data_IF_074221774696
#
_entry.id   IF_074221774696
#
_cell.length_a   1.000
_cell.length_b   1.000
_cell.length_c   1.000
_cell.angle_alpha   90.00
_cell.angle_beta   90.00
_cell.angle_gamma   90.00
#
_symmetry.space_group_name_H-M   'P 1'
#
loop_
_entity.id
_entity.type
_entity.pdbx_description
1 polymer ?
#
# COMPACT_ATOMS: atom_id res chain seq x y z
N UNK A 1 -18.84 20.33 32.54
CA UNK A 1 -17.98 19.44 32.54
C UNK A 1 -17.32 19.02 31.42
N UNK A 2 -15.94 19.05 31.24
CA UNK A 2 -14.84 18.66 30.24
C UNK A 2 -15.19 17.57 29.96
N UNK A 3 -15.47 16.45 28.80
CA UNK A 3 -15.26 15.36 28.81
C UNK A 3 -14.10 15.05 29.21
N UNK A 4 -13.72 13.60 29.57
CA UNK A 4 -12.71 12.92 29.99
C UNK A 4 -11.74 12.76 28.26
N UNK A 5 -10.46 12.66 28.27
CA UNK A 5 -9.62 12.42 27.29
C UNK A 5 -10.41 11.36 26.64
N UNK A 6 -10.73 10.36 27.55
CA UNK A 6 -10.96 9.30 26.75
C UNK A 6 -12.57 8.96 26.24
N UNK A 7 -13.32 9.53 26.83
CA UNK A 7 -14.98 10.04 26.09
C UNK A 7 -14.31 10.62 24.33
N UNK A 8 -13.50 11.67 24.57
CA UNK A 8 -13.79 12.46 23.41
C UNK A 8 -12.45 11.58 22.16
N UNK A 9 -12.31 10.89 22.71
CA UNK A 9 -11.67 9.43 21.83
C UNK A 9 -12.47 8.45 21.50
N UNK A 10 -13.49 8.17 22.19
CA UNK A 10 -14.51 7.15 21.75
C UNK A 10 -15.82 7.61 21.22
N UNK A 11 -15.70 8.99 20.82
CA UNK A 11 -16.68 9.48 20.01
C UNK A 11 -16.21 9.72 18.98
N UNK A 12 -14.95 10.41 18.73
CA UNK A 12 -14.27 10.53 17.53
C UNK A 12 -13.41 9.53 16.68
N UNK A 13 -13.21 8.22 17.60
CA UNK A 13 -13.44 6.90 16.71
C UNK A 13 -14.32 6.38 15.78
N UNK A 14 -16.04 6.55 16.41
CA UNK A 14 -16.92 6.27 16.07
C UNK A 14 -17.60 6.76 15.07
N UNK A 15 -17.36 8.33 14.87
CA UNK A 15 -17.65 9.00 13.32
C UNK A 15 -16.45 8.85 12.22
N UNK A 16 -15.17 7.87 12.89
CA UNK A 16 -14.68 7.57 11.59
C UNK A 16 -15.08 6.21 11.16
N UNK A 17 -15.27 5.89 12.24
CA UNK A 17 -15.93 4.29 11.67
C UNK A 17 -16.75 4.42 10.79
N UNK A 18 -18.01 5.73 11.11
CA UNK A 18 -19.12 5.57 9.83
C UNK A 18 -18.19 5.78 8.11
N UNK A 19 -17.76 7.07 8.65
CA UNK A 19 -16.75 7.22 7.16
C UNK A 19 -16.09 6.52 6.86
N UNK A 20 -15.33 5.45 7.25
CA UNK A 20 -14.68 4.05 6.58
C UNK A 20 -15.37 3.42 6.63
N UNK A 21 -16.99 2.93 6.68
CA UNK A 21 -17.61 2.12 6.05
C UNK A 21 -17.96 2.41 4.89
N UNK A 22 -18.61 4.13 4.39
CA UNK A 22 -19.05 4.72 3.44
C UNK A 22 -17.56 4.59 2.15
N UNK A 23 -16.78 4.84 2.79
CA UNK A 23 -15.28 4.40 1.57
C UNK A 23 -14.89 3.34 1.36
N UNK A 24 -15.35 1.92 2.43
CA UNK A 24 -15.19 0.31 2.25
C UNK A 24 -16.64 0.62 0.91
N UNK A 25 -17.58 0.89 1.15
CA UNK A 25 -18.48 0.39 0.43
C UNK A 25 -18.31 1.33 -1.20
N UNK A 26 -17.59 2.16 -1.47
CA UNK A 26 -17.39 2.66 -2.45
C UNK A 26 -16.46 2.24 -3.19
N UNK A 27 -15.57 1.60 -2.40
CA UNK A 27 -14.25 1.21 -2.86
C UNK A 27 -14.52 -0.31 -3.58
N UNK A 28 -15.63 -1.01 -2.61
CA UNK A 28 -15.98 -2.30 -3.55
C UNK A 28 -16.74 -1.82 -4.45
N UNK A 29 -18.15 -1.34 -4.95
CA UNK A 29 -18.70 -1.02 -6.11
C UNK A 29 -17.79 -0.04 -7.16
N UNK A 30 -16.70 0.37 -7.07
CA UNK A 30 -15.39 0.92 -8.00
C UNK A 30 -14.69 -0.22 -8.25
N UNK A 31 -14.64 -1.79 -7.30
CA UNK A 31 -14.32 -2.24 -7.58
C UNK A 31 -14.69 -3.70 -8.27
N UNK A 32 -15.61 -3.46 -8.40
CA UNK A 32 -16.76 -4.54 -9.42
C UNK A 32 -17.17 -3.96 -10.60
N UNK A 33 -17.14 -2.67 -10.43
CA UNK A 33 -17.34 -1.81 -12.24
C UNK A 33 -16.07 -1.69 -12.70
N UNK A 34 -15.03 -2.14 -12.05
CA UNK A 34 -13.08 -2.60 -12.81
C UNK A 34 -13.60 -3.22 -13.80
N UNK A 35 -13.51 -3.28 -14.97
CA UNK A 35 -13.83 -4.10 -16.23
C UNK A 35 -12.36 -5.07 -16.22
N UNK A 36 -11.20 -4.53 -15.53
CA UNK A 36 -9.55 -5.00 -15.59
C UNK A 36 -9.46 -5.66 -14.70
N UNK A 37 -9.37 -6.94 -14.66
CA UNK A 37 -8.38 -7.88 -13.79
C UNK A 37 -6.95 -6.69 -12.39
N UNK A 38 -7.68 -6.18 -11.97
CA UNK A 38 -6.31 -5.56 -11.20
C UNK A 38 -4.74 -6.79 -11.05
N UNK A 39 -4.66 -7.61 -10.58
CA UNK A 39 -3.66 -8.72 -10.53
C UNK A 39 -4.24 -9.88 -11.81
N UNK A 40 -2.75 -9.94 -12.08
CA UNK A 40 -2.22 -11.28 -12.14
C UNK A 40 -2.59 -12.48 -11.27
N UNK A 41 -3.56 -13.50 -11.47
CA UNK A 41 -3.29 -14.85 -10.06
C UNK A 41 -2.00 -15.04 -9.16
N UNK A 42 -1.32 -14.80 -8.46
CA UNK A 42 -0.55 -14.92 -7.70
C UNK A 42 -0.52 -15.64 -6.64
N UNK A 43 -0.14 -16.86 -6.17
CA UNK A 43 -0.10 -17.63 -5.15
C UNK A 43 0.23 -16.65 -3.48
N UNK A 44 0.58 -15.76 -3.68
CA UNK A 44 0.58 -14.48 -2.43
C UNK A 44 -1.12 -13.54 -1.90
N UNK A 45 -1.35 -13.85 -3.23
CA UNK A 45 -2.82 -13.37 -3.09
C UNK A 45 -3.49 -13.29 -1.66
N UNK A 46 -3.68 -14.95 -1.77
CA UNK A 46 -4.74 -15.36 -0.95
C UNK A 46 -4.12 -15.35 0.32
N UNK A 47 -2.55 -15.52 0.79
CA UNK A 47 -2.69 -14.74 1.88
C UNK A 47 -2.50 -13.74 2.47
N UNK A 48 -1.71 -12.53 1.64
CA UNK A 48 -2.36 -11.55 1.37
C UNK A 48 -3.57 -10.94 2.19
N UNK A 49 -4.40 -10.75 1.33
CA UNK A 49 -6.11 -10.97 1.81
C UNK A 49 -6.48 -11.71 2.95
N UNK A 50 -6.13 -12.99 3.25
CA UNK A 50 -6.26 -13.56 4.60
C UNK A 50 -5.51 -12.54 5.63
N UNK A 51 -4.12 -12.27 5.90
CA UNK A 51 -3.77 -11.77 6.92
C UNK A 51 -4.30 -10.07 6.58
N UNK A 52 -4.37 -9.57 6.06
CA UNK A 52 -5.18 -8.13 6.22
C UNK A 52 -6.83 -8.01 6.30
N UNK A 53 -7.48 -9.28 6.47
CA UNK A 53 -8.28 -9.61 7.09
C UNK A 53 -8.57 -10.35 8.29
N UNK A 54 -7.31 -10.97 8.61
CA UNK A 54 -7.31 -10.91 9.86
C UNK A 54 -6.80 -9.72 10.69
N UNK A 55 -5.95 -8.86 10.37
CA UNK A 55 -5.76 -7.59 10.72
C UNK A 55 -7.00 -7.10 11.43
N UNK A 56 -8.01 -6.20 10.24
CA UNK A 56 -8.90 -6.00 10.48
C UNK A 56 -9.36 -6.20 11.25
N UNK A 57 -10.47 -7.61 11.45
CA UNK A 57 -11.10 -7.97 12.03
C UNK A 57 -10.76 -8.19 13.92
N UNK A 58 -9.58 -8.05 13.95
CA UNK A 58 -8.93 -8.20 15.09
C UNK A 58 -8.65 -6.50 15.77
N UNK A 59 -8.64 -5.71 14.93
CA UNK A 59 -8.54 -4.43 15.32
C UNK A 59 -9.91 -3.76 15.26
N UNK A 60 -10.82 -4.25 14.54
CA UNK A 60 -12.16 -3.86 14.80
C UNK A 60 -12.98 -4.17 15.94
N UNK A 61 -12.96 -5.76 16.38
CA UNK A 61 -12.94 -6.55 17.72
C UNK A 61 -12.60 -5.59 18.62
N UNK A 62 -11.56 -4.85 18.95
CA UNK A 62 -11.40 -4.19 19.87
C UNK A 62 -10.17 -5.28 20.86
N UNK A 63 -9.39 -5.83 19.95
CA UNK A 63 -8.15 -6.60 20.68
C UNK A 63 -7.17 -6.16 20.46
N UNK A 64 -6.38 -6.25 21.68
CA UNK A 64 -5.43 -5.55 21.90
C UNK A 64 -4.16 -5.96 20.67
N UNK A 65 -2.79 -5.49 20.43
CA UNK A 65 -1.56 -6.31 19.84
C UNK A 65 -0.95 -7.04 20.08
N UNK A 66 -1.71 -8.13 19.44
CA UNK A 66 -1.47 -9.46 20.30
C UNK A 66 -0.21 -9.97 19.25
N UNK A 67 0.14 -11.21 19.04
CA UNK A 67 1.47 -11.77 18.35
C UNK A 67 0.63 -12.04 17.38
N UNK A 68 -0.56 -12.79 17.15
CA UNK A 68 -1.37 -12.23 15.71
C UNK A 68 -1.19 -11.45 15.08
N UNK A 69 -1.69 -10.48 15.70
CA UNK A 69 -1.79 -8.99 14.82
C UNK A 69 -0.38 -9.03 14.43
N UNK A 70 0.69 -8.88 15.07
CA UNK A 70 2.27 -8.84 14.40
C UNK A 70 1.97 -9.83 13.06
N UNK A 71 2.24 -10.78 13.56
CA UNK A 71 2.31 -12.20 12.64
C UNK A 71 1.68 -11.84 10.91
N UNK A 72 0.25 -11.50 11.05
CA UNK A 72 -0.71 -11.10 10.20
C UNK A 72 -0.22 -9.53 9.63
N UNK A 73 0.47 -8.81 10.32
CA UNK A 73 0.71 -7.39 9.93
C UNK A 73 2.20 -7.80 8.59
N UNK A 74 3.16 -8.76 9.15
CA UNK A 74 4.29 -9.36 8.85
C UNK A 74 3.95 -9.79 7.79
N UNK A 75 2.92 -10.60 7.46
CA UNK A 75 2.75 -11.66 6.60
C UNK A 75 2.20 -10.41 5.34
N UNK A 76 1.10 -9.64 5.44
CA UNK A 76 0.45 -8.79 4.70
C UNK A 76 1.64 -7.88 4.31
N UNK A 77 2.12 -7.04 4.99
CA UNK A 77 3.11 -6.32 4.16
C UNK A 77 4.39 -6.77 3.72
N UNK A 78 4.74 -7.89 3.64
CA UNK A 78 6.04 -9.05 3.41
C UNK A 78 5.63 -9.63 2.12
N UNK A 79 3.94 -9.97 1.85
CA UNK A 79 3.62 -10.52 0.68
C UNK A 79 3.29 -9.63 -0.02
N UNK A 80 3.06 -7.77 0.26
CA UNK A 80 2.87 -7.02 -1.16
C UNK A 80 3.90 -6.66 -1.68
N UNK A 81 4.95 -6.95 -1.54
CA UNK A 81 6.14 -6.63 -2.74
C UNK A 81 5.97 -7.55 -4.40
N UNK A 82 5.85 -8.69 -3.92
CA UNK A 82 5.78 -9.74 -4.51
C UNK A 82 4.09 -9.63 -5.59
N UNK A 83 3.05 -8.87 -5.07
CA UNK A 83 2.17 -8.97 -5.27
C UNK A 83 2.01 -7.38 -6.50
N UNK A 84 3.07 -6.41 -5.71
CA UNK A 84 3.39 -5.01 -6.51
C UNK A 84 4.12 -5.41 -7.45
N UNK A 85 4.98 -5.97 -7.97
CA UNK A 85 5.74 -6.96 -8.88
C UNK A 85 4.69 -6.79 -10.41
N UNK A 86 3.58 -7.46 -10.05
CA UNK A 86 2.70 -7.84 -11.16
C UNK A 86 1.49 -6.85 -11.36
N UNK A 87 1.63 -5.61 -10.41
CA UNK A 87 0.67 -4.64 -10.48
C UNK A 87 0.60 -3.76 -11.82
N UNK A 88 -0.35 -3.88 -12.81
CA UNK A 88 -0.54 -3.55 -14.07
C UNK A 88 -1.30 -1.89 -14.09
N UNK A 89 -1.93 -1.34 -13.08
CA UNK A 89 -2.56 -0.68 -12.75
C UNK A 89 -1.68 0.67 -11.93
N UNK A 90 -1.73 2.05 -12.31
CA UNK A 90 -0.78 2.78 -12.34
C UNK A 90 0.46 3.61 -12.84
N UNK A 91 0.74 4.39 -12.32
CA UNK A 91 2.22 5.09 -12.71
C UNK A 91 3.61 4.01 -11.85
N UNK A 92 4.12 3.43 -12.39
CA UNK A 92 4.98 2.12 -11.83
C UNK A 92 6.13 3.17 -10.97
N UNK A 93 6.73 4.28 -11.44
CA UNK A 93 7.56 5.42 -10.70
C UNK A 93 7.18 5.66 -9.43
N UNK A 94 5.78 6.16 -9.03
CA UNK A 94 5.10 6.52 -8.04
C UNK A 94 4.58 5.63 -7.63
N UNK A 95 3.78 4.82 -8.19
CA UNK A 95 2.66 3.87 -6.95
C UNK A 95 3.43 2.44 -6.73
N UNK A 96 4.67 1.84 -6.95
CA UNK A 96 5.25 0.94 -6.06
C UNK A 96 6.16 1.65 -5.10
N UNK A 97 6.96 2.71 -4.97
CA UNK A 97 8.15 3.19 -4.03
C UNK A 97 6.56 3.84 -2.88
N UNK A 98 5.46 4.62 -3.32
CA UNK A 98 4.75 4.65 -2.59
C UNK A 98 3.86 3.27 -1.36
N UNK A 99 3.67 2.19 -2.28
CA UNK A 99 3.19 1.30 -1.60
C UNK A 99 4.21 0.46 -0.46
N UNK A 100 5.31 0.43 -1.00
CA UNK A 100 6.46 -0.03 -0.68
C UNK A 100 6.58 0.94 0.75
N UNK A 101 6.82 2.13 0.92
CA UNK A 101 7.16 2.62 1.93
C UNK A 101 5.60 2.40 3.05
N UNK A 102 4.71 2.39 2.34
CA UNK A 102 3.62 2.07 3.38
C UNK A 102 3.67 0.83 4.10
N UNK A 103 4.17 0.05 3.36
CA UNK A 103 4.30 -1.88 4.30
C UNK A 103 5.73 -1.93 4.62
N UNK A 104 6.56 -1.01 4.50
CA UNK A 104 7.54 -0.54 5.12
C UNK A 104 7.14 0.01 6.76
N UNK A 105 6.26 1.56 6.98
CA UNK A 105 6.06 1.99 7.31
C UNK A 105 5.20 1.24 8.82
N UNK A 106 4.25 0.62 7.84
CA UNK A 106 3.36 -0.74 8.88
C UNK A 106 3.80 -1.53 9.83
N UNK A 107 5.14 -2.07 9.18
CA UNK A 107 5.59 -3.53 9.79
C UNK A 107 6.54 -3.13 11.07
N UNK A 108 7.14 -1.71 10.48
CA UNK A 108 8.17 -1.16 11.43
C UNK A 108 7.41 -0.26 13.33
N UNK A 109 5.87 0.10 12.41
CA UNK A 109 5.11 0.63 13.71
C UNK A 109 4.92 -0.56 14.21
N UNK A 110 4.40 -1.53 13.83
CA UNK A 110 3.76 -2.75 14.19
C UNK A 110 4.43 -3.33 15.51
N UNK A 111 5.90 -3.70 15.01
CA UNK A 111 7.06 -3.88 15.57
C UNK A 111 7.35 -3.80 17.12
N UNK A 112 7.10 -1.95 16.80
CA UNK A 112 7.00 -1.33 17.96
C UNK A 112 6.38 -1.22 18.41
N UNK A 113 4.88 -1.37 18.17
CA UNK A 113 3.16 -1.19 19.50
C UNK A 113 3.47 -2.75 19.71
N UNK A 114 3.94 -4.01 19.35
CA UNK A 114 4.03 -5.12 20.07
C UNK A 114 5.02 -4.73 21.61
N UNK A 115 6.16 -4.76 20.88
CA UNK A 115 7.20 -4.77 22.04
C UNK A 115 6.94 -3.52 23.15
N UNK A 116 6.81 -2.35 22.70
CA UNK A 116 6.09 -1.23 23.44
C UNK A 116 4.88 -1.43 24.39
N UNK A 117 4.48 -2.10 23.63
CA UNK A 117 2.24 -2.53 24.31
C UNK A 117 1.44 -1.09 24.28
N UNK A 118 2.08 -0.30 23.07
CA UNK A 118 1.26 1.00 22.79
C UNK A 118 -0.07 1.13 21.91
N UNK A 119 -0.93 1.30 22.62
CA UNK A 119 -2.30 1.10 21.80
C UNK A 119 -2.34 2.17 20.28
N UNK A 120 -1.75 3.17 20.59
CA UNK A 120 -1.88 4.25 19.76
C UNK A 120 -0.48 3.68 18.36
N UNK A 121 0.55 3.49 18.75
CA UNK A 121 1.17 2.78 17.73
C UNK A 121 0.47 1.89 17.02
N UNK A 122 -0.20 0.66 17.80
CA UNK A 122 -0.91 -0.21 17.24
C UNK A 122 -1.93 0.30 16.02
N UNK A 123 -2.43 1.10 16.30
CA UNK A 123 -3.60 2.11 15.64
C UNK A 123 -2.85 2.78 14.44
N UNK A 124 -1.82 3.08 14.51
CA UNK A 124 -0.85 4.02 13.62
C UNK A 124 -0.50 2.85 12.29
N UNK A 125 -0.71 1.56 12.95
CA UNK A 125 0.15 0.53 12.29
C UNK A 125 -0.74 -0.16 11.18
N UNK A 126 -2.07 -0.03 11.39
CA UNK A 126 -3.68 -0.27 10.72
C UNK A 126 -3.86 0.65 9.58
N UNK A 127 -3.41 2.28 10.17
CA UNK A 127 -4.20 3.30 9.27
C UNK A 127 -3.93 3.04 8.07
N UNK A 128 -2.80 2.85 7.54
CA UNK A 128 -2.14 2.93 5.98
C UNK A 128 -2.69 1.79 5.53
N UNK A 129 -3.53 0.64 5.81
CA UNK A 129 -4.50 -0.09 5.35
C UNK A 129 -5.22 0.57 4.79
N UNK A 130 -6.25 1.43 5.26
CA UNK A 130 -7.39 2.31 4.70
C UNK A 130 -6.60 2.88 3.42
N UNK A 131 -5.22 3.45 3.76
CA UNK A 131 -4.96 3.90 1.86
C UNK A 131 -6.01 3.25 0.77
N UNK A 132 -5.74 1.64 1.17
CA UNK A 132 -6.50 1.28 -0.47
C UNK A 132 -8.08 1.66 -0.35
N UNK A 133 -8.52 2.11 0.26
CA UNK A 133 -9.71 2.34 0.62
C UNK A 133 -10.50 3.53 -0.10
N UNK A 134 -9.36 4.59 0.65
CA UNK A 134 -9.16 5.86 0.40
C UNK A 134 -8.68 6.27 -1.52
N UNK A 135 -7.74 5.49 -1.70
CA UNK A 135 -7.35 5.07 -3.27
C UNK A 135 -8.39 5.17 -4.26
N UNK A 136 -9.37 4.10 -3.99
CA UNK A 136 -10.51 3.51 -4.60
C UNK A 136 -11.46 4.89 -4.77
N UNK A 137 -11.40 5.76 -3.68
CA UNK A 137 -12.24 6.32 -3.47
C UNK A 137 -11.73 7.86 -4.20
N UNK A 138 -10.94 8.02 -4.24
CA UNK A 138 -10.07 8.84 -5.02
C UNK A 138 -10.42 8.86 -6.34
N UNK A 139 -10.03 7.59 -6.88
CA UNK A 139 -10.21 7.78 -8.48
C UNK A 139 -11.52 7.20 -8.76
N UNK A 140 -12.08 6.43 -7.93
CA UNK A 140 -13.25 5.89 -8.49
C UNK A 140 -14.29 7.41 -9.33
N UNK A 141 -14.27 8.96 -8.62
CA UNK A 141 -14.72 9.71 -9.17
C UNK A 141 -14.08 10.73 -10.21
N UNK A 142 -12.98 10.28 -10.63
CA UNK A 142 -12.36 11.02 -11.39
C UNK A 142 -12.60 11.81 -12.29
N UNK A 143 -13.26 13.05 -12.57
CA UNK A 143 -12.80 14.11 -13.28
C UNK A 143 -11.66 14.54 -13.61
N UNK A 144 -10.99 14.62 -12.33
CA UNK A 144 -9.65 15.34 -12.55
C UNK A 144 -8.78 14.20 -12.85
N UNK A 145 -8.36 14.74 -14.70
CA UNK A 145 -7.39 13.81 -15.61
C UNK A 145 -7.04 15.17 -16.62
N UNK A 146 -6.14 14.76 -17.73
CA UNK A 146 -5.73 15.34 -19.14
C UNK A 146 -6.87 15.85 -19.85
N UNK A 147 -7.45 14.89 -19.74
CA UNK A 147 -8.95 14.52 -21.15
C UNK A 147 -10.17 15.02 -20.42
N UNK A 148 -11.15 15.19 -21.53
CA UNK A 148 -12.42 15.93 -21.18
C UNK A 148 -13.52 14.67 -21.19
N UNK A 149 -12.68 13.29 -21.16
CA UNK A 149 -13.38 12.36 -21.03
C UNK A 149 -13.34 11.50 -19.91
N UNK A 150 -14.77 10.93 -19.10
CA UNK A 150 -14.17 10.16 -17.60
C UNK A 150 -13.89 9.26 -18.10
N UNK A 151 -14.32 8.04 -18.83
CA UNK A 151 -13.70 6.83 -18.82
C UNK A 151 -12.11 7.29 -18.77
N UNK A 152 -11.90 7.95 -19.91
CA UNK A 152 -10.04 8.11 -20.13
C UNK A 152 -9.43 8.32 -18.89
N UNK A 153 -10.23 9.02 -17.88
CA UNK A 153 -9.43 9.83 -16.76
C UNK A 153 -9.32 8.60 -15.48
N UNK A 154 -10.50 7.72 -16.06
CA UNK A 154 -10.61 6.76 -14.61
C UNK A 154 -9.91 5.48 -14.49
N UNK A 155 -9.10 5.37 -16.12
CA UNK A 155 -8.40 4.50 -16.47
C UNK A 155 -6.96 4.98 -16.84
N UNK A 156 -7.00 6.30 -16.07
CA UNK A 156 -5.39 6.41 -16.27
C UNK A 156 -4.39 6.43 -14.96
N UNK A 157 -3.57 5.98 -15.63
CA UNK A 157 -2.18 5.22 -15.05
C UNK A 157 -1.96 6.19 -13.54
N UNK A 158 -1.84 7.72 -14.35
CA UNK A 158 -1.37 8.97 -14.02
C UNK A 158 -2.16 9.38 -12.66
N UNK A 159 -3.67 9.48 -12.88
CA UNK A 159 -4.48 9.38 -11.69
C UNK A 159 -4.20 8.90 -10.64
N UNK A 160 -4.74 7.39 -11.49
CA UNK A 160 -4.27 6.26 -9.98
C UNK A 160 -3.33 6.66 -9.34
N UNK A 161 -1.83 6.70 -10.03
CA UNK A 161 -1.19 6.91 -9.13
C UNK A 161 -0.73 8.01 -8.11
N UNK A 162 -1.49 9.47 -8.34
CA UNK A 162 -1.73 10.41 -7.55
C UNK A 162 -2.73 9.76 -6.68
N UNK A 163 -3.70 9.36 -6.69
CA UNK A 163 -4.64 8.83 -5.88
C UNK A 163 -4.40 8.27 -4.81
N UNK A 164 -3.19 7.42 -5.38
CA UNK A 164 -2.71 6.14 -4.17
C UNK A 164 -1.84 7.33 -3.64
N UNK A 165 -0.62 8.37 -4.08
CA UNK A 165 0.03 8.73 -3.22
C UNK A 165 -0.96 9.80 -2.12
N UNK A 166 -1.74 10.74 -2.28
CA UNK A 166 -2.93 11.34 -1.57
C UNK A 166 -3.02 10.32 -0.93
N UNK A 167 -4.01 9.11 -1.24
CA UNK A 167 -4.68 8.07 0.03
C UNK A 167 -3.92 8.54 0.82
N UNK A 168 -2.59 7.55 0.15
CA UNK A 168 -1.60 7.57 1.23
C UNK A 168 -1.35 8.35 2.28
N UNK A 169 -1.14 9.85 1.98
CA UNK A 169 -1.20 10.64 2.74
C UNK A 169 -2.13 10.87 3.77
N UNK A 170 -3.26 11.25 3.37
CA UNK A 170 -4.39 11.47 3.96
C UNK A 170 -4.43 9.91 5.35
N UNK A 171 -4.07 8.85 4.72
CA UNK A 171 -3.71 7.73 5.72
C UNK A 171 -2.96 8.31 7.16
N UNK A 172 -1.84 8.29 6.37
CA UNK A 172 -0.36 8.36 7.70
C UNK A 172 -0.83 9.49 8.56
N UNK A 173 -1.42 10.42 7.63
CA UNK A 173 -2.36 11.95 8.21
C UNK A 173 -2.96 11.50 9.62
N UNK A 174 -3.88 10.35 9.82
CA UNK A 174 -4.93 9.82 10.80
C UNK A 174 -3.83 9.26 11.82
N UNK A 175 -2.36 9.33 12.01
CA UNK A 175 -1.55 9.00 12.75
C UNK A 175 -1.10 9.23 13.66
N UNK A 176 -0.86 9.19 15.06
CA UNK A 176 -0.53 10.50 15.78
C UNK A 176 0.47 11.09 16.04
N UNK A 177 1.61 11.00 14.95
CA UNK A 177 2.50 11.68 14.47
C UNK A 177 2.91 12.70 13.46
N UNK A 178 1.53 12.74 13.08
CA UNK A 178 0.78 14.16 12.56
C UNK A 178 1.35 14.37 11.32
N UNK A 179 2.51 15.94 11.12
CA UNK A 179 2.84 15.89 10.20
C UNK A 179 4.71 15.65 9.78
N UNK A 180 5.01 14.85 11.09
CA UNK A 180 6.46 14.53 11.29
C UNK A 180 6.23 12.71 10.45
N UNK A 181 5.64 12.32 11.09
CA UNK A 181 4.73 10.60 9.89
C UNK A 181 4.90 11.12 8.65
N UNK A 182 3.74 12.02 8.22
CA UNK A 182 3.54 12.21 6.60
C UNK A 182 4.75 12.15 6.03
N UNK A 183 6.30 13.44 6.66
CA UNK A 183 6.76 13.51 5.75
C UNK A 183 7.98 12.90 5.99
N UNK A 184 8.30 11.57 7.51
CA UNK A 184 8.91 10.70 6.93
C UNK A 184 8.37 9.71 6.27
N UNK A 185 6.92 9.57 6.36
CA UNK A 185 6.39 8.81 5.05
C UNK A 185 6.72 8.98 3.58
N UNK A 186 7.11 10.38 3.38
CA UNK A 186 7.03 11.20 2.03
C UNK A 186 9.09 10.73 1.93
N UNK A 187 9.93 10.85 2.63
CA UNK A 187 11.46 10.64 2.78
C UNK A 187 11.36 9.08 2.60
N UNK A 188 10.60 7.92 2.74
CA UNK A 188 10.43 6.96 2.43
C UNK A 188 9.89 6.73 1.05
N UNK A 189 9.62 7.31 0.70
CA UNK A 189 8.62 7.20 -0.85
C UNK A 189 9.75 7.61 -1.85
N UNK A 190 10.84 8.88 -1.38
CA UNK A 190 11.57 9.33 -2.19
C UNK A 190 12.89 7.96 -2.22
N UNK A 191 13.22 7.69 -1.11
CA UNK A 191 14.51 6.84 -0.85
C UNK A 191 13.74 5.58 -1.10
N UNK A 192 13.19 4.50 -1.55
CA UNK A 192 12.61 3.72 -2.12
C UNK A 192 12.50 4.10 -3.97
N UNK A 193 11.79 5.11 -3.97
CA UNK A 193 12.20 5.53 -5.77
C UNK A 193 13.39 5.43 -6.12
N UNK A 194 14.22 6.09 -5.43
CA UNK A 194 15.92 6.39 -5.41
C UNK A 194 16.62 5.04 -5.62
N UNK A 195 16.32 4.19 -4.35
CA UNK A 195 16.50 2.78 -4.32
C UNK A 195 16.82 1.78 -5.97
N UNK A 196 15.10 1.83 -5.96
CA UNK A 196 14.54 1.56 -7.23
C UNK A 196 15.52 2.08 -8.47
N UNK A 197 15.45 3.01 -8.79
CA UNK A 197 15.79 3.44 -9.81
C UNK A 197 17.52 3.08 -9.94
N UNK A 198 18.30 3.07 -8.61
CA UNK A 198 19.99 2.48 -8.81
C UNK A 198 19.99 1.65 -9.09
N UNK A 199 19.15 0.46 -8.34
CA UNK A 199 18.76 -1.06 -8.65
C UNK A 199 18.64 -1.54 -10.15
N UNK A 200 17.93 -0.94 -10.77
CA UNK A 200 17.50 -1.03 -11.87
C UNK A 200 18.85 -0.35 -12.95
N UNK A 201 19.67 0.52 -12.75
CA UNK A 201 20.46 0.97 -13.47
C UNK A 201 21.69 0.66 -12.95
N UNK A 202 22.02 -0.14 -12.16
CA UNK A 202 23.20 -1.03 -11.74
C UNK A 202 22.78 -2.58 -12.64
N UNK A 203 21.76 -2.85 -12.81
CA UNK A 203 21.39 -4.16 -12.82
C UNK A 203 21.50 -4.40 -14.78
N UNK A 204 20.92 -3.68 -14.99
CA UNK A 204 21.26 -2.75 -16.97
C UNK A 204 22.57 -2.93 -16.97
N UNK A 205 23.20 -2.07 -16.58
CA UNK A 205 24.75 -1.79 -16.77
C UNK A 205 25.37 -3.18 -17.00
N UNK A 206 25.57 -3.83 -15.60
CA UNK A 206 25.52 -5.48 -15.57
C UNK A 206 25.30 -6.39 -16.90
N UNK A 207 23.84 -6.40 -17.67
CA UNK A 207 23.67 -7.07 -18.63
C UNK A 207 23.91 -6.49 -19.46
N UNK A 208 24.26 -5.10 -19.84
CA UNK A 208 24.84 -4.49 -21.11
C UNK A 208 26.19 -4.76 -21.33
N UNK A 209 26.88 -4.96 -20.17
CA UNK A 209 27.63 -5.47 -20.06
C UNK A 209 28.08 -7.04 -20.43
N UNK A 210 27.62 -7.71 -20.17
CA UNK A 210 27.85 -9.15 -20.23
C UNK A 210 28.23 -9.37 -19.34
N UNK A 211 28.36 -8.79 -18.16
CA UNK A 211 28.78 -8.98 -16.75
C UNK A 211 28.09 -9.77 -16.02
N UNK A 212 28.22 -10.96 -14.66
CA UNK A 212 27.28 -11.60 -13.89
C UNK A 212 26.96 -10.32 -12.80
N UNK A 213 25.64 -10.44 -12.45
CA UNK A 213 24.97 -9.85 -11.92
C UNK A 213 25.24 -10.30 -10.76
N UNK A 214 25.69 -9.24 -9.60
CA UNK A 214 25.90 -9.50 -8.13
C UNK A 214 24.55 -10.01 -7.93
N UNK A 215 24.81 -10.70 -6.25
CA UNK A 215 23.67 -11.54 -5.63
C UNK A 215 23.18 -10.39 -4.72
N UNK A 216 23.29 -9.41 -4.47
CA UNK A 216 22.54 -8.36 -4.02
C UNK A 216 21.33 -7.81 -4.47
N UNK A 217 21.93 -7.78 -5.79
CA UNK A 217 21.13 -6.87 -7.38
C UNK A 217 19.96 -7.68 -7.42
N UNK A 218 20.13 -9.03 -7.90
CA UNK A 218 19.36 -10.21 -7.87
C UNK A 218 18.21 -10.44 -6.70
N UNK A 219 18.77 -10.27 -5.23
CA UNK A 219 17.52 -10.00 -3.78
C UNK A 219 16.94 -9.12 -4.42
N UNK A 220 17.12 -7.91 -4.36
CA UNK A 220 16.70 -6.66 -4.95
C UNK A 220 15.76 -6.63 -5.31
N UNK A 221 16.18 -7.65 -6.85
CA UNK A 221 14.94 -7.82 -7.74
C UNK A 221 14.00 -8.57 -7.41
N UNK A 222 14.12 -10.28 -6.79
CA UNK A 222 13.55 -10.96 -6.38
C UNK A 222 12.69 -10.25 -5.15
N UNK A 223 12.53 -9.71 -3.98
CA UNK A 223 11.77 -8.91 -3.16
C UNK A 223 11.46 -7.74 -4.33
N UNK A 224 11.56 -7.53 -5.64
CA UNK A 224 10.13 -6.85 -6.37
C UNK A 224 10.46 -5.30 -6.01
N UNK A 225 11.75 -4.91 -5.56
CA UNK A 225 11.99 -3.33 -5.44
C UNK A 225 11.88 -2.66 -7.18
N UNK A 226 12.11 -3.80 -7.99
CA UNK A 226 12.16 -3.16 -9.38
C UNK A 226 12.11 -4.44 -10.67
N UNK A 227 11.32 -4.76 -11.31
CA UNK A 227 11.02 -5.49 -12.41
C UNK A 227 11.53 -4.88 -13.79
N UNK A 228 12.02 -6.11 -14.17
CA UNK A 228 12.31 -6.32 -15.89
C UNK A 228 10.95 -6.49 -16.91
N UNK A 229 11.27 -5.51 -18.51
CA UNK A 229 10.46 -5.92 -19.44
C UNK A 229 10.65 -7.49 -19.78
N UNK A 230 11.41 -8.76 -19.26
CA UNK A 230 11.01 -9.88 -19.38
C UNK A 230 9.89 -10.21 -18.19
N UNK A 231 9.82 -9.50 -17.07
CA UNK A 231 9.17 -10.12 -15.90
C UNK A 231 7.14 -9.50 -16.24
N UNK A 232 7.15 -8.74 -17.27
CA UNK A 232 6.13 -8.30 -17.93
C UNK A 232 5.94 -8.86 -19.08
N UNK A 233 7.15 -9.14 -19.82
CA UNK A 233 6.10 -10.28 -21.08
C UNK A 233 5.45 -11.90 -20.63
N UNK A 234 6.37 -12.44 -19.58
CA UNK A 234 5.57 -14.08 -18.51
C UNK A 234 4.44 -13.23 -18.60
N UNK A 235 3.97 -12.19 -17.98
CA UNK A 235 2.41 -12.13 -17.45
C UNK A 235 1.81 -11.76 -18.21
N UNK A 236 2.21 -11.84 -20.04
CA UNK A 236 1.26 -11.12 -21.40
C UNK A 236 1.40 -12.58 -22.04
N UNK A 237 1.71 -13.92 -21.87
CA UNK A 237 1.70 -15.07 -22.41
C UNK A 237 0.30 -15.77 -21.73
N UNK A 238 -0.55 -15.63 -23.24
CA UNK A 238 -1.54 -16.32 -22.62
C UNK A 238 -1.42 -17.57 -22.63
N UNK A 239 -2.36 -18.48 -22.02
CA UNK A 239 -2.57 -20.38 -22.34
C UNK A 239 -2.49 -20.23 -23.86
N UNK A 240 -1.04 -20.87 -24.39
CA UNK A 240 -1.48 -21.96 -26.01
C UNK A 240 -2.07 -22.92 -25.02
#
# INVERSE_FOLDING_TARGET
>A
MKPSAMQASSIQAGESHGILIVIYVVAICGGLNNREKPYVPHPALLRHAVAGWTELALFCGDFDCSLLSLIACLVHSGTYPALAKHLHRGYEPITRPTYQASNILRAATMLYAYYSKNPVAYHDSIMPIHGFAYTRASDYPGTMGPTTSFVRNVDSKHVYGHAVLGAALLSVGHCSGGIVTAFSYILMVQFNGKLRLYSRLRYDDYVNAQRKVPRYIEVLRWVGLFACEADSRHSESPNR
#
